data_IF_514077418093
#
_entry.id   IF_514077418093
#
_cell.length_a   1.000
_cell.length_b   1.000
_cell.length_c   1.000
_cell.angle_alpha   90.00
_cell.angle_beta   90.00
_cell.angle_gamma   90.00
#
_symmetry.space_group_name_H-M   'P 1'
#
loop_
_entity.id
_entity.type
_entity.pdbx_description
1 polymer ?
#
# COMPACT_ATOMS: atom_id res chain seq x y z
N UNK A 1 3.77 3.87 -11.44
CA UNK A 1 4.79 4.24 -10.29
C UNK A 1 3.83 5.05 -9.34
N UNK A 2 4.02 6.25 -9.29
CA UNK A 2 3.57 6.91 -8.14
C UNK A 2 1.85 7.12 -8.19
N UNK A 3 1.61 7.34 -9.20
CA UNK A 3 -0.23 7.30 -9.17
C UNK A 3 -0.75 5.87 -8.78
N UNK A 4 0.03 4.38 -8.95
CA UNK A 4 -0.67 3.55 -8.70
C UNK A 4 0.04 3.43 -7.29
N UNK A 5 1.04 3.33 -6.85
CA UNK A 5 1.08 3.64 -5.64
C UNK A 5 0.36 4.08 -4.41
N UNK A 6 -0.05 5.64 -5.05
CA UNK A 6 -1.05 6.40 -4.31
C UNK A 6 -2.43 5.32 -4.00
N UNK A 7 -2.84 5.18 -5.37
CA UNK A 7 -4.29 3.76 -5.35
C UNK A 7 -3.90 2.88 -4.47
N UNK A 8 -3.24 2.16 -4.49
CA UNK A 8 -2.29 1.32 -3.27
C UNK A 8 -2.55 1.56 -2.05
N UNK A 9 -2.32 2.55 -2.29
CA UNK A 9 -1.93 3.02 -0.30
C UNK A 9 -3.16 3.72 -0.07
N UNK A 10 -4.00 4.20 -0.85
CA UNK A 10 -5.57 4.24 -0.42
C UNK A 10 -6.76 3.36 -0.13
N UNK A 11 -6.30 2.42 -0.72
CA UNK A 11 -6.96 0.86 -0.51
C UNK A 11 -6.73 0.30 0.40
N UNK A 12 -5.02 0.10 0.76
CA UNK A 12 -4.44 -0.36 1.90
C UNK A 12 -4.83 0.46 3.29
N UNK A 13 -5.61 1.73 2.96
CA UNK A 13 -6.12 2.30 4.23
C UNK A 13 -7.57 2.37 3.97
N UNK A 14 -8.20 2.69 3.35
CA UNK A 14 -9.87 2.55 3.39
C UNK A 14 -10.29 0.95 3.94
N UNK A 15 -9.88 -0.05 3.13
CA UNK A 15 -10.35 -1.38 3.44
C UNK A 15 -9.84 -1.75 5.08
N UNK A 16 -8.88 -1.65 5.56
CA UNK A 16 -9.07 -2.15 7.01
C UNK A 16 -9.79 -1.20 7.67
N UNK A 17 -9.75 0.29 7.34
CA UNK A 17 -10.34 1.50 8.30
C UNK A 17 -11.89 0.87 7.70
N UNK A 18 -12.60 0.47 6.82
CA UNK A 18 -14.21 0.05 6.99
C UNK A 18 -14.52 -1.67 7.64
N UNK A 19 -13.06 -2.53 7.49
CA UNK A 19 -13.45 -3.51 8.37
C UNK A 19 -13.34 -3.25 9.87
N UNK A 20 -12.47 -2.16 10.30
CA UNK A 20 -12.53 -1.64 11.85
C UNK A 20 -13.86 -1.30 12.44
N UNK A 21 -13.94 -0.09 11.43
CA UNK A 21 -15.06 0.33 11.47
C UNK A 21 -16.21 -0.68 11.66
N UNK A 22 -16.77 -1.66 11.21
CA UNK A 22 -17.95 -2.38 11.31
C UNK A 22 -17.80 -3.69 12.08
N UNK A 23 -16.43 -4.17 12.54
CA UNK A 23 -16.20 -5.20 13.61
C UNK A 23 -15.44 -4.88 14.86
N UNK A 24 -14.85 -3.79 15.18
CA UNK A 24 -14.18 -2.86 16.27
C UNK A 24 -14.92 -1.92 16.85
N UNK A 25 -14.51 -1.83 18.21
CA UNK A 25 -15.35 -0.71 19.10
C UNK A 25 -14.68 0.85 18.63
N UNK A 26 -13.13 0.35 18.21
CA UNK A 26 -12.19 1.12 18.31
C UNK A 26 -11.26 1.24 16.90
N UNK A 27 -11.03 2.28 15.95
CA UNK A 27 -10.39 1.99 15.19
C UNK A 27 -8.76 2.46 15.32
N UNK A 28 -8.18 1.80 15.00
CA UNK A 28 -6.44 2.01 14.66
C UNK A 28 -5.51 2.69 14.17
N UNK A 29 -5.46 4.07 14.11
CA UNK A 29 -5.65 4.76 13.04
C UNK A 29 -4.26 4.36 12.62
N UNK A 30 -2.91 4.57 14.14
CA UNK A 30 -1.71 4.17 13.75
C UNK A 30 -1.20 2.92 12.80
N UNK A 31 -1.95 2.04 13.10
CA UNK A 31 -1.88 0.63 12.05
C UNK A 31 -2.58 1.21 10.93
N UNK A 32 -3.41 1.71 10.65
CA UNK A 32 -3.92 1.91 8.85
C UNK A 32 -3.32 2.85 8.48
N UNK A 33 -3.30 3.80 9.18
CA UNK A 33 -1.99 4.78 8.55
C UNK A 33 -0.78 4.33 8.35
N UNK A 34 0.11 3.17 9.26
CA UNK A 34 1.35 2.61 8.96
C UNK A 34 1.25 1.55 7.56
N UNK A 35 0.30 0.83 7.68
CA UNK A 35 -0.21 -0.20 6.42
C UNK A 35 -0.41 0.28 4.76
N UNK A 36 -0.16 1.69 5.07
CA UNK A 36 -0.76 2.19 3.83
C UNK A 36 0.32 3.52 3.38
N UNK A 37 1.08 3.18 4.01
CA UNK A 37 2.55 3.94 4.02
C UNK A 37 3.36 2.66 3.41
N UNK A 38 3.69 1.14 3.81
CA UNK A 38 4.09 0.28 3.52
C UNK A 38 3.37 -0.23 2.52
N UNK A 39 2.73 -0.18 2.08
CA UNK A 39 1.52 -0.75 0.52
C UNK A 39 2.26 0.27 -0.29
N UNK A 40 2.74 1.84 -0.21
CA UNK A 40 3.27 2.33 -1.26
C UNK A 40 4.05 2.50 -1.54
N UNK A 41 5.09 1.85 -0.34
CA UNK A 41 6.73 1.85 -0.14
C UNK A 41 6.88 0.19 -1.16
N UNK A 42 6.44 -0.51 -0.58
CA UNK A 42 6.25 -1.79 -1.11
C UNK A 42 6.29 -2.00 -2.39
N UNK A 43 5.02 -0.99 -2.91
CA UNK A 43 4.69 -1.24 -4.56
C UNK A 43 5.83 -0.52 -5.19
N UNK A 44 6.43 0.52 -4.77
CA UNK A 44 7.38 1.12 -5.20
C UNK A 44 8.74 0.24 -5.49
N UNK A 45 8.90 -0.21 -4.63
CA UNK A 45 10.30 -1.18 -4.33
C UNK A 45 10.14 -2.58 -5.68
N UNK A 46 8.66 -3.19 -5.37
CA UNK A 46 8.15 -4.28 -6.79
C UNK A 46 8.30 -3.60 -7.90
N UNK A 47 7.57 -2.27 -8.39
CA UNK A 47 7.87 -1.44 -9.58
C UNK A 47 9.22 -1.94 -9.98
N UNK A 48 10.24 -0.99 -8.75
CA UNK A 48 11.49 -1.09 -9.31
C UNK A 48 12.88 -2.20 -9.59
N UNK A 49 11.74 -3.23 -8.96
CA UNK A 49 12.51 -4.79 -8.95
C UNK A 49 12.24 -5.07 -10.46
N UNK A 50 11.15 -5.32 -10.54
CA UNK A 50 10.41 -5.79 -12.17
C UNK A 50 11.42 -4.58 -13.39
N UNK A 51 11.33 -3.46 -13.47
CA UNK A 51 11.84 -2.59 -14.51
C UNK A 51 13.78 -2.71 -14.65
N UNK A 52 14.28 -2.99 -13.35
CA UNK A 52 15.50 -3.37 -13.08
C UNK A 52 15.68 -4.74 -14.04
N UNK A 53 15.15 -5.91 -13.85
CA UNK A 53 14.94 -7.08 -14.32
C UNK A 53 14.84 -7.21 -15.47
N UNK A 54 13.88 -6.28 -16.04
CA UNK A 54 13.79 -6.18 -17.29
C UNK A 54 14.64 -5.45 -18.20
N UNK A 55 15.63 -4.70 -17.98
CA UNK A 55 16.50 -4.01 -18.46
C UNK A 55 17.50 -4.91 -18.25
N UNK A 56 17.94 -5.83 -17.47
CA UNK A 56 18.88 -6.73 -17.53
C UNK A 56 19.04 -7.85 -18.39
N UNK A 57 17.81 -8.04 -19.00
CA UNK A 57 17.16 -9.17 -20.17
C UNK A 57 17.47 -8.72 -21.54
N UNK A 58 18.00 -7.19 -21.78
CA UNK A 58 17.62 -6.75 -23.36
C UNK A 58 18.69 -6.37 -23.50
#
# INVERSE_FOLDING_TARGET
>A
MIKQALVYSVSFFIFPTVLQFLFKPEINWVDNIGLSIFAFFGYIFIEWMIKSAKKDNK
#
